data_IF_878881611589
#
_entry.id   IF_878881611589
#
_cell.length_a   1.000
_cell.length_b   1.000
_cell.length_c   1.000
_cell.angle_alpha   90.00
_cell.angle_beta   90.00
_cell.angle_gamma   90.00
#
_symmetry.space_group_name_H-M   'P 1'
#
loop_
_entity.id
_entity.type
_entity.pdbx_description
1 polymer ?
#
# COMPACT_ATOMS: atom_id res chain seq x y z
N UNK A 1 9.19 -4.86 -1.32
CA UNK A 1 8.66 -4.30 -2.50
C UNK A 1 9.07 -2.51 -2.50
N UNK A 2 9.55 -1.90 -3.58
CA UNK A 2 9.70 -0.30 -3.56
C UNK A 2 8.24 0.19 -3.60
N UNK A 3 7.96 1.39 -2.88
CA UNK A 3 6.40 1.70 -3.24
C UNK A 3 6.32 2.68 -4.39
N UNK A 4 7.28 2.95 -4.92
CA UNK A 4 7.17 3.87 -5.83
C UNK A 4 7.28 2.53 -7.38
N UNK A 5 7.41 1.64 -7.53
CA UNK A 5 7.21 1.03 -8.48
C UNK A 5 5.81 -0.14 -8.38
N UNK A 6 5.42 0.18 -6.82
CA UNK A 6 3.80 -0.15 -7.07
C UNK A 6 2.90 0.24 -7.42
N UNK A 7 3.22 1.75 -7.22
CA UNK A 7 2.70 2.93 -7.43
C UNK A 7 2.38 2.93 -8.92
N UNK A 8 3.43 2.75 -9.67
CA UNK A 8 3.73 2.90 -11.36
C UNK A 8 2.80 1.95 -11.85
N UNK A 9 2.99 0.75 -11.45
CA UNK A 9 2.18 -0.43 -11.44
C UNK A 9 0.64 -0.28 -11.72
N UNK A 10 0.39 -0.06 -10.17
CA UNK A 10 -1.14 0.51 -10.27
C UNK A 10 -1.55 1.29 -11.31
N UNK A 11 -1.04 2.57 -11.16
CA UNK A 11 -1.40 3.05 -12.56
C UNK A 11 -1.52 2.93 -13.62
N UNK A 12 0.09 1.85 -13.98
CA UNK A 12 -0.34 1.24 -15.49
C UNK A 12 -1.58 0.27 -15.65
N UNK A 13 -2.12 -0.71 -14.52
CA UNK A 13 -3.12 -1.03 -14.80
C UNK A 13 -4.48 -0.60 -14.67
N UNK A 14 -4.75 0.80 -13.84
CA UNK A 14 -6.03 1.41 -13.63
C UNK A 14 -5.81 2.25 -15.37
N UNK A 15 -4.54 2.05 -16.14
CA UNK A 15 -5.23 3.04 -17.11
C UNK A 15 -5.39 2.24 -18.45
N UNK A 16 -5.19 0.69 -18.05
CA UNK A 16 -5.22 0.08 -18.92
C UNK A 16 -6.63 0.36 -19.68
N UNK A 17 -6.86 0.08 -21.60
CA UNK A 17 -8.15 -0.03 -22.14
C UNK A 17 -8.41 -1.64 -21.66
N UNK A 18 -9.66 -1.20 -21.57
CA UNK A 18 -10.31 -3.13 -21.23
C UNK A 18 -10.21 -3.11 -19.64
N UNK A 19 -10.03 -2.72 -18.73
CA UNK A 19 -10.21 -2.80 -17.18
C UNK A 19 -11.65 -2.79 -17.00
N UNK A 20 -12.22 -3.49 -16.44
CA UNK A 20 -13.66 -3.62 -15.38
C UNK A 20 -13.67 -2.38 -14.82
N UNK A 21 -14.74 -1.63 -14.52
CA UNK A 21 -15.04 -1.31 -13.65
C UNK A 21 -15.15 -1.38 -12.08
N UNK A 22 -15.51 -2.45 -11.94
CA UNK A 22 -15.68 -3.19 -10.07
C UNK A 22 -13.86 -3.16 -10.33
N UNK A 23 -12.91 -3.56 -11.12
CA UNK A 23 -11.78 -4.11 -10.57
C UNK A 23 -10.81 -2.92 -10.68
N UNK A 24 -11.63 -1.88 -11.33
CA UNK A 24 -10.94 -0.11 -11.05
C UNK A 24 -11.09 0.06 -9.55
N UNK A 25 -12.81 -0.19 -9.22
CA UNK A 25 -13.06 0.24 -7.88
C UNK A 25 -11.87 -0.02 -6.52
N UNK A 26 -11.68 -1.58 -7.02
CA UNK A 26 -11.14 -2.33 -5.93
C UNK A 26 -9.76 -1.71 -5.61
N UNK A 27 -9.23 -1.94 -6.31
CA UNK A 27 -8.06 -1.68 -6.81
C UNK A 27 -7.43 -0.07 -6.69
N UNK A 28 -8.58 0.93 -6.85
CA UNK A 28 -8.94 2.12 -6.06
C UNK A 28 -8.67 2.18 -4.49
N UNK A 29 -9.72 0.82 -4.24
CA UNK A 29 -10.25 1.04 -2.78
C UNK A 29 -8.74 0.40 -1.67
N UNK A 30 -7.85 -0.45 -2.33
CA UNK A 30 -6.71 -1.03 -1.49
C UNK A 30 -5.75 -0.15 -1.76
N UNK A 31 -5.81 0.93 -2.94
CA UNK A 31 -4.59 1.40 -2.97
C UNK A 31 -5.28 2.77 -2.04
N UNK A 32 -6.30 3.09 -1.47
CA UNK A 32 -6.57 4.40 -0.71
C UNK A 32 -6.67 3.63 0.64
N UNK A 33 -6.38 2.60 1.04
CA UNK A 33 -5.95 1.81 2.20
C UNK A 33 -4.57 1.60 2.56
N UNK A 34 -3.63 1.57 1.35
CA UNK A 34 -2.17 1.55 1.85
C UNK A 34 -1.85 3.13 1.98
N UNK A 35 -2.17 4.14 1.50
CA UNK A 35 -1.99 5.29 1.32
C UNK A 35 -2.44 5.21 2.83
N UNK A 36 -3.61 5.02 3.55
CA UNK A 36 -4.19 5.74 4.88
C UNK A 36 -3.13 5.10 5.62
N UNK A 37 -2.83 3.82 5.61
CA UNK A 37 -1.89 3.23 6.69
C UNK A 37 0.00 3.85 6.46
N UNK A 38 0.09 4.60 5.60
CA UNK A 38 1.75 5.36 4.93
C UNK A 38 1.51 6.33 5.63
N UNK A 39 0.41 6.77 5.87
CA UNK A 39 0.35 8.35 6.76
C UNK A 39 0.21 7.67 7.84
N UNK A 40 -0.37 6.99 8.49
CA UNK A 40 -0.81 6.54 10.23
C UNK A 40 0.70 6.38 10.55
N UNK A 41 1.85 5.46 9.48
CA UNK A 41 3.30 4.94 10.22
C UNK A 41 3.67 6.67 9.87
N UNK A 42 3.81 7.34 9.33
CA UNK A 42 4.45 8.69 9.44
C UNK A 42 4.06 10.10 10.38
N UNK A 43 2.73 9.71 10.61
CA UNK A 43 2.24 10.61 11.90
C UNK A 43 3.29 9.63 13.11
N UNK A 44 3.53 7.99 13.46
CA UNK A 44 3.94 7.40 14.15
C UNK A 44 4.89 8.13 14.28
N UNK A 45 5.86 7.99 13.31
CA UNK A 45 7.33 8.31 13.51
C UNK A 45 7.51 9.47 13.99
N UNK A 46 6.79 10.54 13.24
CA UNK A 46 6.79 11.78 13.95
C UNK A 46 6.62 11.97 15.61
N UNK A 47 5.83 10.99 16.22
CA UNK A 47 5.01 11.16 17.31
C UNK A 47 6.48 10.37 18.54
N UNK A 48 6.74 9.08 17.32
CA UNK A 48 8.22 8.73 17.90
C UNK A 48 9.58 9.78 18.22
N UNK A 49 9.85 10.56 16.83
CA UNK A 49 10.91 11.43 17.22
C UNK A 49 10.64 12.57 18.86
N UNK A 50 9.06 13.21 18.54
CA UNK A 50 9.70 13.95 19.45
C UNK A 50 9.47 13.41 21.00
N UNK A 51 9.11 11.95 21.53
CA UNK A 51 8.92 11.09 22.40
C UNK A 51 11.03 11.23 22.75
N UNK A 52 11.36 10.80 21.56
CA UNK A 52 12.70 10.55 22.09
C UNK A 52 13.52 11.43 22.17
N UNK A 53 13.54 12.45 21.59
CA UNK A 53 13.65 14.36 22.38
C UNK A 53 13.43 14.52 23.10
N UNK A 54 12.89 14.06 23.93
CA UNK A 54 12.19 14.45 25.32
C UNK A 54 11.07 15.35 25.41
N UNK A 55 10.40 15.38 24.01
CA UNK A 55 9.04 15.80 24.32
C UNK A 55 8.34 15.20 25.23
N UNK A 56 7.13 16.31 25.91
CA UNK A 56 6.32 15.99 26.35
C UNK A 56 5.21 15.11 26.23
N UNK A 57 5.17 14.08 25.71
CA UNK A 57 4.43 12.98 24.65
C UNK A 57 4.21 12.46 25.30
N UNK A 58 2.98 12.25 25.88
CA UNK A 58 2.92 11.16 27.79
C UNK A 58 2.49 9.45 27.41
N UNK A 59 3.02 9.45 26.19
CA UNK A 59 3.13 7.79 25.59
C UNK A 59 4.62 7.27 25.44
N UNK A 60 4.68 6.02 25.82
CA UNK A 60 6.53 5.42 25.56
C UNK A 60 6.99 5.09 24.62
N UNK A 61 8.08 5.83 24.58
CA UNK A 61 8.78 5.50 22.88
C UNK A 61 8.48 3.82 22.66
N UNK A 62 8.70 3.27 23.81
CA UNK A 62 8.63 1.69 23.19
C UNK A 62 7.21 1.24 22.86
N UNK A 63 6.06 1.64 23.20
CA UNK A 63 4.43 1.80 23.36
C UNK A 63 4.76 2.15 21.17
N UNK A 64 5.54 3.78 21.16
CA UNK A 64 5.23 4.11 19.98
C UNK A 64 6.44 2.89 18.91
N UNK A 65 7.30 2.29 19.20
CA UNK A 65 8.13 1.20 18.33
C UNK A 65 7.17 -0.17 18.22
N UNK A 66 6.26 -0.35 19.42
CA UNK A 66 5.86 -1.69 18.49
C UNK A 66 4.65 -1.36 17.77
N UNK A 67 3.73 -0.38 18.00
CA UNK A 67 2.42 0.17 17.27
C UNK A 67 3.45 0.34 15.56
N UNK A 68 4.35 0.81 15.57
CA UNK A 68 5.38 1.42 13.95
C UNK A 68 5.59 -0.30 13.38
N UNK A 69 6.19 -0.97 14.06
CA UNK A 69 6.34 -2.62 13.85
C UNK A 69 4.96 -3.15 13.57
N UNK A 70 3.72 -3.10 14.40
CA UNK A 70 2.92 -3.57 13.69
C UNK A 70 1.83 -3.08 12.72
N UNK A 71 2.35 -1.63 12.24
CA UNK A 71 1.93 -0.82 10.99
C UNK A 71 2.69 -0.92 9.68
N UNK A 72 4.06 -1.65 9.93
CA UNK A 72 5.11 -1.76 8.45
C UNK A 72 4.54 -3.39 8.13
N UNK A 73 4.31 -4.30 9.49
CA UNK A 73 3.73 -5.50 9.08
C UNK A 73 2.27 -5.56 8.04
N UNK A 74 1.93 -4.42 8.90
CA UNK A 74 0.50 -4.28 7.71
C UNK A 74 0.69 -3.95 6.34
N UNK A 75 1.55 -2.39 6.01
CA UNK A 75 1.70 -2.28 5.40
C UNK A 75 2.00 -3.11 4.01
N UNK A 76 3.30 -4.08 4.31
CA UNK A 76 3.99 -4.92 4.00
C UNK A 76 2.42 -6.01 3.46
N UNK A 77 1.81 -6.66 3.76
CA UNK A 77 0.41 -7.43 3.36
C UNK A 77 -0.42 -6.76 2.64
N UNK A 78 -0.54 -5.22 2.86
CA UNK A 78 -1.24 -4.71 1.92
C UNK A 78 -0.65 -5.00 0.19
N UNK A 79 0.34 -4.05 0.62
CA UNK A 79 1.69 -4.19 -0.88
C UNK A 79 1.27 -5.18 -1.31
N UNK A 80 1.54 -6.36 -0.81
CA UNK A 80 1.77 -7.95 -1.33
C UNK A 80 0.44 -8.01 -1.42
N UNK A 81 -0.73 -8.08 -1.03
CA UNK A 81 -2.14 -7.99 -2.29
C UNK A 81 -2.69 -7.01 -3.20
N UNK A 82 -1.79 -5.70 -3.24
CA UNK A 82 -2.06 -5.29 -4.62
C UNK A 82 -0.92 -5.91 -5.40
N UNK A 83 0.11 -5.86 -5.14
CA UNK A 83 1.24 -6.42 -6.25
C UNK A 83 -0.02 -8.06 -6.57
N UNK A 84 -0.51 -9.05 -6.08
CA UNK A 84 -1.34 -9.54 -6.30
C UNK A 84 -2.22 -9.45 -7.44
N UNK A 85 -3.22 -8.67 -6.50
CA UNK A 85 -3.90 -7.65 -7.48
C UNK A 85 -3.52 -7.44 -8.80
N UNK A 86 -2.76 -6.77 -8.83
CA UNK A 86 -1.96 -6.06 -10.45
C UNK A 86 -1.85 -7.04 -10.86
N UNK A 87 -0.88 -8.05 -10.59
CA UNK A 87 -0.97 -9.42 -11.41
C UNK A 87 -1.92 -9.97 -12.06
N UNK A 88 -2.65 -10.60 -11.39
CA UNK A 88 -4.33 -11.07 -11.87
C UNK A 88 -5.12 -9.94 -12.70
N UNK A 89 -5.13 -9.10 -12.77
CA UNK A 89 -5.79 -8.32 -13.39
C UNK A 89 -4.89 -7.87 -14.87
N UNK A 90 -3.72 -8.01 -14.62
CA UNK A 90 -2.50 -8.02 -15.74
C UNK A 90 -2.71 -9.12 -16.61
N UNK A 91 -2.59 -10.73 -16.34
CA UNK A 91 -2.18 -11.93 -16.83
C UNK A 91 -4.25 -12.17 -17.18
N UNK A 92 -4.91 -11.72 -16.80
CA UNK A 92 -6.82 -11.54 -17.38
C UNK A 92 -7.02 -10.94 -18.28
N UNK A 93 -5.80 -9.63 -18.97
CA UNK A 93 -6.12 -8.34 -19.89
C UNK A 93 -4.90 -9.01 -21.29
N UNK A 94 -4.11 -10.07 -21.23
CA UNK A 94 -3.62 -10.25 -22.02
C UNK A 94 -4.04 -11.36 -23.44
N UNK A 95 -4.68 -10.66 -24.78
CA UNK A 95 -4.85 -11.94 -25.34
C UNK A 95 -3.93 -13.46 -25.34
N UNK A 96 -4.27 -14.14 -25.59
CA UNK A 96 -3.59 -15.17 -25.94
C UNK A 96 -3.18 -15.01 -27.61
N UNK A 97 -2.39 -14.83 -28.20
CA UNK A 97 -2.10 -14.60 -29.57
C UNK A 97 -2.38 -16.29 -30.51
N UNK A 98 -3.22 -16.71 -30.79
CA UNK A 98 -2.88 -18.52 -30.76
C UNK A 98 -4.08 -19.35 -30.42
N UNK A 99 -5.31 -18.53 -31.22
CA UNK A 99 -6.41 -18.92 -31.54
C UNK A 99 -7.32 -18.47 -32.94
N UNK A 100 -6.62 -18.90 -33.87
CA UNK A 100 -7.08 -18.19 -35.46
C UNK A 100 -6.23 -19.61 -36.19
#
# INVERSE_FOLDING_TARGET
MNPHLLEERVATVTGGPGLAENARASLAAHKATADACRRRTGERRAELEKALSGGDGGRDALDLLLELDALERVQDRIDQRLSELCESLTETGTPRYGDA
#
